data_IF_110291556814
#
_entry.id   IF_110291556814
#
_cell.length_a   1.000
_cell.length_b   1.000
_cell.length_c   1.000
_cell.angle_alpha   90.00
_cell.angle_beta   90.00
_cell.angle_gamma   90.00
#
_symmetry.space_group_name_H-M   'P 1'
#
loop_
_entity.id
_entity.type
_entity.pdbx_description
1 polymer ?
#
# COMPACT_ATOMS: atom_id res chain seq x y z
N UNK A 1 -7.78 10.09 7.93
CA UNK A 1 -6.64 9.56 8.30
C UNK A 1 -5.65 9.37 7.43
N UNK A 2 -4.28 9.83 7.36
CA UNK A 2 -2.98 9.92 6.69
C UNK A 2 -2.18 9.29 7.31
N UNK A 3 -1.60 8.01 6.70
CA UNK A 3 -0.09 7.45 7.21
C UNK A 3 0.58 7.07 6.17
N UNK A 4 1.67 8.23 6.73
CA UNK A 4 2.84 8.55 5.67
C UNK A 4 4.41 6.96 5.63
N UNK A 5 4.43 7.28 4.52
CA UNK A 5 5.83 6.58 4.58
C UNK A 5 6.55 6.27 5.97
N UNK A 6 7.94 5.73 5.67
CA UNK A 6 8.53 5.26 6.84
C UNK A 6 9.13 4.15 6.81
N UNK A 7 9.82 3.55 7.38
CA UNK A 7 10.58 1.91 8.07
C UNK A 7 10.79 1.75 9.75
N UNK A 8 11.20 0.45 9.78
CA UNK A 8 11.60 0.30 11.03
C UNK A 8 10.16 -0.33 12.03
N UNK A 9 10.54 -0.32 13.50
CA UNK A 9 9.12 -1.05 14.13
C UNK A 9 8.61 0.09 15.23
N UNK A 10 9.47 1.34 15.08
CA UNK A 10 8.73 2.44 15.84
C UNK A 10 7.51 3.28 15.39
N UNK A 11 6.43 2.66 16.42
CA UNK A 11 5.05 2.87 15.72
C UNK A 11 4.66 2.21 14.63
N UNK A 12 4.83 1.27 14.17
CA UNK A 12 3.88 0.28 13.06
C UNK A 12 2.78 0.10 13.89
N UNK A 13 2.72 -0.38 15.06
CA UNK A 13 1.65 -1.51 15.69
C UNK A 13 0.68 0.19 15.67
N UNK A 14 0.46 1.35 16.23
CA UNK A 14 -0.03 2.40 16.24
C UNK A 14 -0.60 3.11 14.58
N UNK A 15 0.38 2.57 13.88
CA UNK A 15 -0.60 2.96 12.61
C UNK A 15 -1.20 1.77 11.69
N UNK A 16 -0.78 0.55 12.16
CA UNK A 16 -1.18 -0.75 11.83
C UNK A 16 -3.34 -0.65 12.44
N UNK A 17 -3.31 0.08 13.89
CA UNK A 17 -4.67 0.31 14.85
C UNK A 17 -4.80 1.40 13.84
N UNK A 18 -4.06 2.30 13.46
CA UNK A 18 -5.42 3.36 12.65
C UNK A 18 -6.14 3.32 11.82
N UNK A 19 -5.25 2.29 10.78
CA UNK A 19 -5.87 1.90 10.04
C UNK A 19 -6.98 0.56 10.00
N UNK A 20 -6.48 -0.05 10.98
CA UNK A 20 -7.92 -0.81 11.42
C UNK A 20 -9.06 0.13 11.91
N UNK A 21 -8.43 1.10 13.44
CA UNK A 21 -9.86 2.03 13.21
C UNK A 21 -10.42 2.64 12.07
N UNK A 22 -9.81 3.07 11.05
CA UNK A 22 -10.28 3.62 9.60
C UNK A 22 -11.54 2.48 8.75
N UNK A 23 -10.73 1.63 8.82
CA UNK A 23 -11.83 0.47 7.92
C UNK A 23 -12.74 0.10 8.80
N UNK A 24 -12.77 0.04 10.03
CA UNK A 24 -13.95 -0.45 11.02
C UNK A 24 -15.16 0.87 10.91
N UNK A 25 -14.81 1.77 10.91
CA UNK A 25 -15.25 3.48 11.97
C UNK A 25 -15.96 3.84 10.52
N UNK A 26 -15.71 3.35 9.01
CA UNK A 26 -16.11 3.96 7.52
C UNK A 26 -15.38 5.40 7.50
N UNK A 27 -14.26 5.57 8.37
CA UNK A 27 -13.32 6.68 8.13
C UNK A 27 -12.61 6.78 6.94
N UNK A 28 -12.17 7.75 6.09
CA UNK A 28 -11.27 7.98 4.76
C UNK A 28 -9.92 8.07 5.35
N UNK A 29 -8.97 6.96 4.89
CA UNK A 29 -7.93 6.80 4.58
C UNK A 29 -7.28 6.62 3.51
N UNK A 30 -5.64 7.22 3.84
CA UNK A 30 -4.99 6.68 3.28
C UNK A 30 -3.33 6.67 3.54
N UNK A 31 -2.88 5.65 3.18
CA UNK A 31 -1.61 4.84 3.11
C UNK A 31 -0.85 5.41 2.22
N UNK A 32 0.45 5.38 3.22
CA UNK A 32 1.84 6.15 1.91
C UNK A 32 2.77 5.36 2.00
N UNK A 33 3.23 4.45 1.03
CA UNK A 33 4.58 3.52 0.92
C UNK A 33 4.43 2.52 2.14
N UNK A 34 5.24 2.82 3.56
CA UNK A 34 4.75 2.24 4.61
C UNK A 34 3.45 1.96 5.63
N UNK A 35 3.20 3.33 4.81
CA UNK A 35 1.27 3.26 5.36
C UNK A 35 0.48 2.07 4.38
N UNK A 36 0.33 1.96 3.34
CA UNK A 36 0.67 0.63 2.25
C UNK A 36 0.63 -0.71 2.96
N UNK A 37 1.94 -0.99 3.35
CA UNK A 37 2.55 -1.86 4.00
C UNK A 37 1.55 -2.32 5.21
N UNK A 38 1.26 -2.02 6.10
CA UNK A 38 0.78 -1.89 7.46
C UNK A 38 -0.17 -1.69 7.47
N UNK A 39 -1.40 -1.14 5.86
CA UNK A 39 -3.00 -1.64 5.87
C UNK A 39 -3.00 -2.94 5.07
N UNK A 40 -2.14 -3.63 4.51
CA UNK A 40 -1.64 -4.93 3.98
C UNK A 40 -1.76 -5.78 5.60
N UNK A 41 -0.85 -5.87 6.07
CA UNK A 41 -0.44 -6.48 7.53
C UNK A 41 -1.47 -6.01 8.92
N UNK A 42 -2.43 -5.05 8.56
CA UNK A 42 -3.72 -4.95 9.39
C UNK A 42 -4.99 -5.84 8.69
N UNK A 43 -5.03 -5.79 7.18
CA UNK A 43 -5.77 -6.44 6.74
C UNK A 43 -5.81 -8.30 6.97
N UNK A 44 -4.40 -8.64 7.09
CA UNK A 44 -4.59 -9.99 6.85
C UNK A 44 -4.17 -10.69 8.73
N UNK A 45 -4.38 -9.78 9.55
CA UNK A 45 -4.40 -10.19 11.02
C UNK A 45 -5.93 -10.03 11.33
N UNK A 46 -6.61 -8.91 10.90
CA UNK A 46 -7.68 -8.38 11.20
C UNK A 46 -9.08 -9.40 10.79
N UNK A 47 -9.16 -9.41 9.18
CA UNK A 47 -9.80 -10.00 7.95
C UNK A 47 -9.45 -11.44 7.73
N UNK A 48 -8.02 -11.81 7.58
CA UNK A 48 -7.98 -12.95 7.29
C UNK A 48 -7.86 -13.99 8.31
N UNK A 49 -7.31 -13.63 9.69
CA UNK A 49 -6.90 -13.83 10.59
C UNK A 49 -5.94 -14.78 11.17
N UNK A 50 -5.02 -14.06 10.38
CA UNK A 50 -3.09 -14.52 10.68
C UNK A 50 -2.86 -13.63 11.53
N UNK A 51 -3.05 -14.00 12.95
CA UNK A 51 -2.74 -12.86 13.89
C UNK A 51 -1.13 -12.76 14.11
N UNK A 52 -0.28 -13.44 13.44
CA UNK A 52 0.95 -12.84 13.76
C UNK A 52 1.57 -12.56 12.07
N UNK A 53 0.59 -12.06 10.95
CA UNK A 53 0.99 -11.23 9.92
C UNK A 53 1.60 -10.24 10.20
N UNK A 54 2.91 -10.01 9.40
CA UNK A 54 3.67 -8.85 9.67
C UNK A 54 4.29 -8.76 8.19
N UNK A 55 5.70 -8.24 8.51
CA UNK A 55 6.35 -7.64 7.19
C UNK A 55 7.70 -7.96 7.88
N UNK A 56 8.58 -9.08 7.13
CA UNK A 56 9.83 -9.31 7.39
C UNK A 56 10.76 -8.00 7.99
N UNK A 57 10.56 -7.20 7.66
CA UNK A 57 11.13 -5.66 7.99
C UNK A 57 10.76 -5.53 9.33
N UNK A 58 9.81 -5.92 10.06
CA UNK A 58 9.51 -5.70 11.67
C UNK A 58 9.51 -6.84 12.15
N UNK A 59 9.69 -8.24 11.41
CA UNK A 59 9.68 -9.71 12.16
C UNK A 59 10.16 -10.48 11.34
N UNK A 60 11.76 -10.68 11.29
CA UNK A 60 12.52 -11.40 10.39
C UNK A 60 11.97 -13.00 9.96
N UNK A 61 11.98 -13.47 11.76
CA UNK A 61 11.64 -14.53 11.67
C UNK A 61 10.18 -15.05 11.71
N UNK A 62 8.94 -14.01 11.68
CA UNK A 62 7.69 -14.44 11.48
C UNK A 62 7.08 -15.31 10.33
N UNK A 63 6.15 -16.01 11.06
CA UNK A 63 5.22 -17.35 9.80
C UNK A 63 4.89 -16.52 9.22
N UNK A 64 4.30 -15.46 9.13
CA UNK A 64 3.24 -14.68 8.13
C UNK A 64 3.74 -13.77 7.36
N UNK A 65 5.15 -13.57 7.05
CA UNK A 65 5.32 -12.06 5.79
C UNK A 65 4.59 -11.83 4.80
N UNK A 66 3.26 -11.06 4.76
CA UNK A 66 2.63 -10.83 4.08
C UNK A 66 3.19 -9.52 3.45
N UNK A 67 4.40 -9.16 3.76
CA UNK A 67 5.17 -7.93 3.42
C UNK A 67 6.63 -8.71 3.66
N UNK A 68 7.01 -8.48 2.32
CA UNK A 68 8.26 -9.36 2.14
C UNK A 68 9.67 -8.86 1.27
N UNK A 69 10.27 -9.09 1.21
CA UNK A 69 11.45 -9.30 -0.13
C UNK A 69 11.28 -9.94 -1.17
N UNK A 70 11.30 -9.24 -2.47
CA UNK A 70 10.60 -10.35 -3.37
C UNK A 70 12.13 -11.46 -3.68
N UNK A 71 11.67 -12.67 -4.17
CA UNK A 71 13.25 -13.83 -4.73
C UNK A 71 14.32 -12.95 -5.35
N UNK A 72 13.59 -12.27 -6.21
CA UNK A 72 14.67 -11.58 -7.72
C UNK A 72 15.46 -10.47 -6.55
N UNK A 73 15.11 -10.01 -5.29
CA UNK A 73 15.92 -9.18 -4.58
C UNK A 73 16.64 -9.66 -3.51
N UNK A 74 16.50 -11.22 -3.36
CA UNK A 74 17.51 -11.70 -2.59
C UNK A 74 18.68 -12.17 -3.16
N UNK A 75 19.82 -11.91 -2.17
CA UNK A 75 21.41 -12.49 -2.38
C UNK A 75 22.01 -11.66 -3.50
N UNK A 76 21.14 -10.33 -3.25
CA UNK A 76 21.94 -8.51 -3.59
C UNK A 76 22.86 -8.47 -2.31
N UNK A 77 24.21 -8.61 -2.21
CA UNK A 77 25.02 -8.21 -1.04
C UNK A 77 24.83 -6.69 -0.55
N UNK A 78 24.59 -5.59 -1.95
CA UNK A 78 24.28 -4.30 -1.40
C UNK A 78 23.25 -4.09 -1.13
N UNK A 79 22.52 -3.83 -0.06
CA UNK A 79 21.48 -3.29 0.61
C UNK A 79 20.55 -2.34 -0.43
N UNK A 80 21.45 -1.42 -0.81
CA UNK A 80 20.81 -0.19 -1.41
C UNK A 80 20.42 -0.45 -3.02
N UNK A 81 20.94 -1.47 -3.97
CA UNK A 81 20.55 -2.67 -4.72
C UNK A 81 19.46 -2.45 -5.22
N UNK A 82 18.75 -3.17 -3.87
CA UNK A 82 18.02 -4.01 -3.47
C UNK A 82 16.23 -2.97 -3.37
N UNK A 83 16.53 -1.91 -3.54
CA UNK A 83 15.53 -0.60 -3.25
C UNK A 83 15.15 -0.17 -4.64
N UNK A 84 13.69 -0.61 -4.73
CA UNK A 84 13.22 0.50 -5.67
C UNK A 84 13.01 1.77 -5.55
N UNK A 85 13.84 2.45 -7.15
CA UNK A 85 13.71 3.39 -7.11
C UNK A 85 13.63 4.57 -8.00
N UNK A 86 12.79 5.94 -8.12
CA UNK A 86 12.59 6.70 -8.84
C UNK A 86 10.90 6.72 -9.60
N UNK A 87 11.12 6.94 -11.22
CA UNK A 87 10.13 6.73 -11.82
C UNK A 87 9.54 5.49 -12.00
N UNK A 88 8.70 4.92 -11.93
CA UNK A 88 8.22 3.59 -12.61
C UNK A 88 6.19 3.59 -13.15
N UNK A 89 6.39 2.64 -14.01
CA UNK A 89 4.74 2.73 -14.88
C UNK A 89 4.10 2.18 -13.73
N UNK A 90 2.83 2.24 -13.17
CA UNK A 90 1.50 1.76 -12.86
C UNK A 90 0.66 1.88 -13.36
N UNK A 91 0.31 0.55 -13.75
CA UNK A 91 -0.84 -0.28 -14.45
C UNK A 91 -2.08 0.28 -13.52
N UNK A 92 -2.98 0.76 -13.59
CA UNK A 92 -4.75 0.80 -12.95
C UNK A 92 -5.54 0.45 -13.30
N UNK A 93 -6.56 -0.27 -13.22
CA UNK A 93 -7.69 -1.38 -13.32
C UNK A 93 -8.31 -1.15 -12.67
N UNK A 94 -9.60 -0.05 -12.94
CA UNK A 94 -10.91 0.01 -12.11
C UNK A 94 -10.48 0.80 -10.70
N UNK A 95 -11.97 0.70 -10.16
CA UNK A 95 -11.83 1.37 -8.83
C UNK A 95 -11.62 2.62 -8.62
N UNK A 96 -11.97 3.11 -7.23
CA UNK A 96 -11.49 4.41 -7.58
C UNK A 96 -9.95 5.62 -8.26
N UNK A 97 -9.44 4.84 -7.74
CA UNK A 97 -7.84 4.89 -8.97
C UNK A 97 -7.98 5.41 -9.87
N UNK A 98 -9.21 4.08 -10.49
CA UNK A 98 -8.89 4.88 -11.92
C UNK A 98 -9.86 6.29 -12.29
N UNK A 99 -10.39 6.43 -11.51
CA UNK A 99 -11.57 7.44 -11.09
C UNK A 99 -10.68 8.79 -11.23
N UNK A 100 -9.97 8.66 -9.83
CA UNK A 100 -8.99 10.04 -9.54
C UNK A 100 -8.02 10.26 -10.55
N UNK A 101 -7.13 9.17 -11.47
CA UNK A 101 -6.00 9.40 -12.58
C UNK A 101 -6.51 9.87 -13.36
N UNK A 102 -7.92 9.41 -13.86
CA UNK A 102 -8.17 9.09 -15.55
C UNK A 102 -7.53 9.10 -16.17
N UNK A 103 -7.13 7.62 -15.92
CA UNK A 103 -5.89 7.40 -16.45
C UNK A 103 -5.74 5.55 -16.39
N UNK A 104 -5.36 4.84 -17.11
CA UNK A 104 -4.94 3.34 -16.59
C UNK A 104 -3.36 3.14 -17.22
N UNK A 105 -2.82 4.17 -17.04
CA UNK A 105 -1.24 4.02 -16.57
C UNK A 105 -0.76 5.68 -16.34
N UNK A 106 -0.07 5.27 -15.15
CA UNK A 106 0.69 6.34 -14.39
C UNK A 106 1.96 6.18 -13.87
N UNK A 107 2.78 7.16 -14.06
CA UNK A 107 4.56 6.80 -13.45
C UNK A 107 4.10 7.50 -12.16
N UNK A 108 4.52 7.00 -11.17
CA UNK A 108 4.96 7.63 -10.03
C UNK A 108 6.09 6.94 -9.28
N UNK A 109 6.43 7.60 -8.41
CA UNK A 109 8.14 7.86 -7.78
C UNK A 109 7.84 6.65 -6.43
N UNK A 110 8.92 6.05 -6.64
CA UNK A 110 9.29 4.66 -5.67
C UNK A 110 10.25 4.82 -4.72
N UNK A 111 10.17 4.44 -3.30
CA UNK A 111 10.93 4.58 -2.78
C UNK A 111 11.24 3.24 -1.55
N UNK A 112 11.14 2.04 -1.99
CA UNK A 112 11.12 1.21 -1.00
C UNK A 112 12.18 0.15 -1.18
N UNK A 113 11.61 -1.27 -0.37
CA UNK A 113 12.36 -2.37 -0.85
C UNK A 113 11.29 -3.76 -0.50
N UNK A 114 10.37 -3.85 0.75
CA UNK A 114 9.44 -4.59 0.49
C UNK A 114 8.71 -4.24 -0.30
N UNK A 115 7.70 -5.45 -0.47
CA UNK A 115 6.04 -5.50 -1.34
C UNK A 115 5.49 -6.30 -0.93
N UNK A 116 4.28 -6.25 -1.32
CA UNK A 116 3.00 -7.76 -0.90
C UNK A 116 3.78 -9.21 -1.16
N UNK A 117 3.35 -9.87 -0.19
CA UNK A 117 4.07 -11.40 -0.47
C UNK A 117 3.11 -11.55 -1.32
N UNK A 118 3.38 -12.31 -2.41
CA UNK A 118 2.41 -12.63 -3.91
C UNK A 118 1.34 -13.85 -3.38
N UNK A 119 2.10 -14.82 -2.25
CA UNK A 119 1.61 -16.27 -1.65
C UNK A 119 0.10 -15.77 -0.96
N UNK A 120 -0.12 -14.14 -0.25
CA UNK A 120 -0.68 -13.84 0.32
C UNK A 120 -1.80 -13.04 -0.91
N UNK A 121 -1.88 -12.85 -1.79
CA UNK A 121 -2.66 -11.69 -3.04
C UNK A 121 -3.85 -11.89 -2.67
N UNK A 122 -4.35 -13.38 -3.97
CA UNK A 122 -5.31 -13.98 -3.48
C UNK A 122 -6.82 -14.32 -2.51
N UNK A 123 -5.67 -14.26 -1.38
CA UNK A 123 -6.57 -14.34 -0.03
C UNK A 123 -6.75 -13.14 0.43
N UNK A 124 -6.07 -11.98 0.29
CA UNK A 124 -6.18 -10.63 0.27
C UNK A 124 -7.75 -10.20 -0.40
N UNK A 125 -7.58 -10.31 -1.68
CA UNK A 125 -8.72 -10.05 -2.87
C UNK A 125 -10.10 -10.95 -2.90
N UNK A 126 -9.57 -12.02 -2.31
CA UNK A 126 -11.18 -12.70 -2.08
C UNK A 126 -12.12 -11.91 -1.10
N UNK A 127 -11.30 -11.43 0.12
CA UNK A 127 -11.61 -11.04 1.67
C UNK A 127 -12.36 -9.37 0.63
N UNK A 128 -12.01 -9.03 -0.37
CA UNK A 128 -12.33 -7.57 -0.40
C UNK A 128 -11.41 -6.01 -0.42
N UNK A 129 -10.46 -6.78 -0.15
CA UNK A 129 -9.39 -5.81 -0.32
C UNK A 129 -8.72 -5.65 -1.74
N UNK A 130 -8.88 -4.91 -3.02
CA UNK A 130 -8.65 -4.95 -4.03
C UNK A 130 -6.66 -4.26 -4.64
N UNK A 131 -6.22 -5.15 -4.97
CA UNK A 131 -5.31 -4.43 -5.70
C UNK A 131 -5.37 -3.60 -7.19
N UNK A 132 -5.88 -2.38 -6.88
CA UNK A 132 -6.51 -1.99 -8.51
C UNK A 132 -4.99 -1.43 -9.23
N UNK A 133 -3.85 -1.08 -8.75
CA UNK A 133 -2.50 -0.79 -9.01
C UNK A 133 -1.70 -1.77 -9.10
N UNK A 134 -0.71 -2.34 -10.08
CA UNK A 134 0.03 -2.94 -10.14
C UNK A 134 1.40 -2.17 -11.11
N UNK A 135 2.23 -3.19 -10.68
CA UNK A 135 3.58 -2.96 -11.66
C UNK A 135 3.60 -2.92 -13.29
N UNK A 136 4.24 -3.02 -14.11
CA UNK A 136 3.91 -3.25 -15.72
C UNK A 136 3.91 -5.08 -15.78
N UNK A 137 4.36 -5.54 -15.18
CA UNK A 137 4.97 -7.31 -14.44
C UNK A 137 2.94 -7.68 -14.33
N UNK A 138 2.59 -7.13 -13.89
CA UNK A 138 1.64 -7.19 -12.71
C UNK A 138 1.82 -8.38 -11.56
N UNK A 139 2.66 -8.36 -11.00
CA UNK A 139 3.52 -8.89 -10.22
C UNK A 139 3.83 -8.26 -8.68
N UNK A 140 4.14 -7.04 -8.70
CA UNK A 140 3.96 -5.94 -7.45
C UNK A 140 2.55 -5.16 -7.32
N UNK A 141 2.19 -5.36 -6.01
CA UNK A 141 1.20 -4.36 -5.86
C UNK A 141 1.41 -2.84 -5.80
N UNK A 142 0.85 -1.96 -6.47
CA UNK A 142 0.86 -1.15 -6.24
C UNK A 142 -0.03 0.42 -5.63
N UNK A 143 -1.38 -0.02 -5.89
CA UNK A 143 -2.73 0.42 -5.19
C UNK A 143 -3.51 -0.45 -4.64
N UNK A 144 -3.84 -0.14 -3.60
CA UNK A 144 -5.11 -1.21 -2.40
C UNK A 144 -5.88 0.02 -2.61
N UNK A 145 -7.49 -0.73 -2.63
CA UNK A 145 -8.51 -0.42 -2.26
C UNK A 145 -9.50 -1.04 -1.59
N UNK A 146 -10.28 -0.96 -0.64
CA UNK A 146 -11.65 -1.46 -0.06
C UNK A 146 -12.91 -1.15 -0.65
N UNK A 147 -13.60 -1.46 -1.42
CA UNK A 147 -14.69 -1.78 -2.58
C UNK A 147 -15.30 -1.26 -1.52
N UNK A 148 -16.00 -1.74 -0.51
CA UNK A 148 -17.18 -1.52 0.57
C UNK A 148 -16.88 0.10 1.63
N UNK A 149 -15.77 0.82 1.24
CA UNK A 149 -15.13 2.11 2.02
C UNK A 149 -15.87 2.86 1.10
N UNK A 150 -15.93 4.20 1.68
CA UNK A 150 -16.28 5.43 1.43
C UNK A 150 -14.72 5.95 0.23
N UNK A 151 -14.11 5.99 1.74
CA UNK A 151 -12.13 6.26 1.37
C UNK A 151 -11.40 4.87 2.14
N UNK A 152 -10.91 4.07 1.32
CA UNK A 152 -9.62 3.17 1.79
C UNK A 152 -8.82 2.77 0.90
N UNK A 153 -7.96 3.79 0.60
CA UNK A 153 -6.90 3.62 -0.46
C UNK A 153 -5.41 4.04 0.45
N UNK A 154 -4.39 2.73 -0.25
CA UNK A 154 -3.02 3.13 0.22
C UNK A 154 -2.20 2.90 -1.46
N UNK A 155 -1.24 3.29 -1.21
CA UNK A 155 -0.17 3.84 -2.67
C UNK A 155 1.02 2.84 -2.04
N UNK A 156 1.79 2.14 -2.72
CA UNK A 156 3.43 1.44 -2.28
C UNK A 156 4.03 2.89 -2.59
N UNK A 157 4.01 3.54 -3.51
CA UNK A 157 4.93 4.79 -4.17
C UNK A 157 4.57 6.05 -3.32
N UNK A 158 4.97 6.72 -3.74
CA UNK A 158 4.97 8.01 -2.86
C UNK A 158 4.37 8.90 -3.92
N UNK A 159 3.23 9.21 -4.00
CA UNK A 159 2.21 10.14 -4.70
C UNK A 159 2.25 11.56 -4.62
N UNK A 160 2.82 11.86 -3.10
CA UNK A 160 3.16 13.33 -2.66
C UNK A 160 4.48 13.82 -3.31
N UNK A 161 5.15 13.15 -4.01
CA UNK A 161 6.28 14.14 -4.64
C UNK A 161 5.93 14.36 -5.66
N UNK A 162 5.30 14.28 -6.40
CA UNK A 162 4.40 14.58 -7.71
C UNK A 162 3.57 16.02 -6.90
N UNK A 163 3.35 16.36 -6.25
CA UNK A 163 2.08 16.80 -5.97
C UNK A 163 2.46 18.45 -6.02
N UNK A 164 1.54 19.01 -6.62
CA UNK A 164 1.77 20.32 -6.46
C UNK A 164 0.43 21.90 -6.08
N UNK A 165 0.86 22.77 -6.36
CA UNK A 165 -0.30 23.49 -5.37
C UNK A 165 -1.42 23.86 -6.45
N UNK A 166 -1.08 23.86 -7.97
CA UNK A 166 -2.08 23.56 -9.00
C UNK A 166 -2.27 22.22 -9.43
N UNK A 167 -1.95 21.13 -9.07
CA UNK A 167 -2.02 19.80 -9.68
C UNK A 167 -1.28 19.06 -7.64
N UNK A 168 -2.37 18.88 -7.54
CA UNK A 168 -2.62 18.08 -5.97
C UNK A 168 -2.25 16.52 -6.64
N UNK A 169 -1.87 15.82 -5.63
CA UNK A 169 -1.67 14.18 -6.10
C UNK A 169 -3.02 13.54 -5.75
N UNK A 170 -3.78 13.28 -6.53
CA UNK A 170 -5.02 12.61 -7.30
C UNK A 170 -5.62 11.63 -5.82
N UNK A 171 -4.61 10.86 -5.30
CA UNK A 171 -4.67 10.25 -3.97
C UNK A 171 -5.46 10.94 -2.75
N UNK A 172 -4.26 12.33 -2.54
CA UNK A 172 -4.57 13.50 -1.75
C UNK A 172 -5.79 14.22 -1.73
N UNK A 173 -6.05 14.50 -3.06
CA UNK A 173 -7.55 15.07 -3.31
C UNK A 173 -8.45 14.45 -3.26
N UNK A 174 -8.57 13.38 -2.99
CA UNK A 174 -9.73 12.00 -2.91
C UNK A 174 -9.77 11.91 -1.38
N UNK A 175 -8.69 11.84 -0.37
CA UNK A 175 -8.84 11.60 0.70
C UNK A 175 -9.57 12.74 1.15
N UNK A 176 -9.20 14.13 0.96
CA UNK A 176 -9.80 15.51 1.18
C UNK A 176 -11.20 15.33 0.99
N UNK A 177 -11.59 15.10 -0.49
CA UNK A 177 -12.98 15.12 -0.96
C UNK A 177 -13.76 14.09 -0.28
N UNK A 178 -13.48 13.19 0.44
CA UNK A 178 -14.08 11.88 1.06
C UNK A 178 -13.76 12.15 2.47
N UNK A 179 -13.18 12.99 2.93
CA UNK A 179 -13.79 13.99 4.42
C UNK A 179 -13.91 14.41 4.47
N UNK A 180 -14.19 15.49 3.63
CA UNK A 180 -15.93 16.48 3.69
C UNK A 180 -16.91 16.13 3.68
N UNK A 181 -17.66 14.76 3.06
CA UNK A 181 -18.64 14.37 2.75
C UNK A 181 -18.95 13.80 4.46
#
# INVERSE_FOLDING_TARGET
>A
VLVPGGFGSRGSEGKIMSAKWARENKIPYLGVCFGFQLATVEFARNVLGLKDANSSELDPDGNNSVIDILPEQEGVKNMGATMRLGDHEVMISGGKAEELYGSSAVYERHRHRYEVNPEYISQIEEKGMNYTGRDESGRRMEILELEDHPYFMASQFHPEFKSRPDKPSPLHLGLVKAALE
#
